data_IF_122734944137
#
_entry.id   IF_122734944137
#
_cell.length_a   1.000
_cell.length_b   1.000
_cell.length_c   1.000
_cell.angle_alpha   90.00
_cell.angle_beta   90.00
_cell.angle_gamma   90.00
#
_symmetry.space_group_name_H-M   'P 1'
#
loop_
_entity.id
_entity.type
_entity.pdbx_description
1 polymer ?
#
# COMPACT_ATOMS: atom_id res chain seq x y z
N UNK A 1 2.60 4.58 5.14
CA UNK A 1 3.58 4.46 4.12
C UNK A 1 3.27 5.84 3.06
N UNK A 2 2.31 5.82 3.11
CA UNK A 2 1.58 7.22 1.98
C UNK A 2 2.14 8.51 2.61
N UNK A 3 1.99 8.72 3.60
CA UNK A 3 2.33 10.22 4.40
C UNK A 3 3.86 10.10 4.09
N UNK A 4 4.61 9.13 4.86
CA UNK A 4 5.88 9.18 4.15
C UNK A 4 6.98 9.67 3.01
N UNK A 5 6.32 8.72 1.92
CA UNK A 5 6.20 8.79 0.40
C UNK A 5 5.90 10.85 0.27
N UNK A 6 4.94 11.20 0.19
CA UNK A 6 4.89 12.54 0.21
C UNK A 6 6.13 13.48 0.79
N UNK A 7 6.05 12.93 2.10
CA UNK A 7 7.34 13.65 2.76
C UNK A 7 8.70 13.53 2.21
N UNK A 8 8.78 12.32 1.43
CA UNK A 8 10.48 12.27 0.85
C UNK A 8 10.15 13.41 -0.80
N UNK A 9 8.83 13.68 -0.94
CA UNK A 9 8.64 14.45 -2.18
C UNK A 9 7.97 13.17 -3.73
N UNK A 10 8.05 12.05 -3.19
CA UNK A 10 7.39 11.13 -3.96
C UNK A 10 5.85 11.77 -4.31
N UNK A 11 5.40 11.31 -5.40
CA UNK A 11 3.97 11.70 -5.70
C UNK A 11 2.87 10.62 -6.06
N UNK A 12 2.58 10.12 -4.93
CA UNK A 12 1.55 9.11 -4.89
C UNK A 12 0.26 9.38 -5.93
N UNK A 13 -0.15 8.22 -7.03
CA UNK A 13 -0.87 8.48 -7.18
C UNK A 13 -2.51 8.76 -7.09
N UNK A 14 -2.73 8.30 -6.21
CA UNK A 14 -4.25 8.16 -5.33
C UNK A 14 -4.15 8.12 -3.95
N UNK A 15 -5.19 8.79 -3.22
CA UNK A 15 -4.84 8.13 -1.60
C UNK A 15 -5.17 6.78 -1.47
N UNK A 16 -4.80 6.02 -0.04
CA UNK A 16 -4.93 4.31 0.41
C UNK A 16 -6.54 3.66 -0.15
N UNK A 17 -6.50 3.32 -0.62
CA UNK A 17 -8.32 2.46 -0.51
C UNK A 17 -8.04 1.08 -0.86
N UNK A 18 -9.20 1.00 0.08
CA UNK A 18 -9.48 -0.66 0.10
C UNK A 18 -9.78 -1.42 -1.03
N UNK A 19 -9.09 -2.08 -1.26
CA UNK A 19 -9.05 -3.52 -2.72
C UNK A 19 -10.36 -4.26 -1.96
N UNK A 20 -10.84 -5.12 -3.12
CA UNK A 20 -11.56 -5.86 -3.54
C UNK A 20 -11.55 -7.24 -2.70
N UNK A 21 -9.82 -7.34 -2.68
CA UNK A 21 -8.99 -8.55 -2.35
C UNK A 21 -8.29 -8.27 -0.77
N UNK A 22 -9.06 -7.57 0.28
CA UNK A 22 -8.90 -7.93 1.50
C UNK A 22 -7.53 -6.82 1.85
N UNK A 23 -6.99 -5.79 0.74
CA UNK A 23 -6.04 -5.09 0.83
C UNK A 23 -5.87 -3.39 0.79
N UNK A 24 -5.53 -3.04 1.42
CA UNK A 24 -5.15 -1.18 1.48
C UNK A 24 -3.98 -1.10 0.56
N UNK A 25 -4.44 -0.33 -0.34
CA UNK A 25 -3.40 -0.24 -1.51
C UNK A 25 -3.17 1.45 -1.98
N UNK A 26 -1.66 1.91 -2.48
CA UNK A 26 -1.65 2.80 -3.08
C UNK A 26 -0.78 2.66 -4.25
N UNK A 27 -0.42 3.60 -5.76
CA UNK A 27 0.10 3.66 -6.27
C UNK A 27 0.90 4.72 -6.28
N UNK A 28 2.35 4.73 -6.51
CA UNK A 28 3.58 5.87 -6.77
C UNK A 28 3.92 5.14 -8.21
N UNK A 29 4.10 6.78 -8.85
CA UNK A 29 4.96 6.83 -10.14
C UNK A 29 6.39 7.38 -9.54
N UNK A 30 7.95 6.89 -9.23
CA UNK A 30 8.64 7.15 -9.11
C UNK A 30 9.59 8.42 -10.58
N UNK A 31 10.31 9.28 -10.05
CA UNK A 31 10.96 10.20 -10.86
C UNK A 31 11.44 9.58 -12.33
N UNK A 32 11.95 8.18 -12.17
CA UNK A 32 12.45 7.47 -13.52
C UNK A 32 11.06 6.73 -14.29
N UNK A 33 9.87 6.97 -13.99
CA UNK A 33 8.45 6.63 -14.19
C UNK A 33 8.33 5.38 -14.13
N UNK A 34 8.50 4.36 -13.00
CA UNK A 34 8.14 3.17 -12.96
C UNK A 34 6.76 3.22 -12.04
N UNK A 35 6.05 2.60 -11.92
CA UNK A 35 4.50 2.10 -10.73
C UNK A 35 5.11 1.76 -9.91
N UNK A 36 5.38 1.95 -8.85
CA UNK A 36 5.36 1.21 -7.40
C UNK A 36 4.46 1.09 -6.67
N UNK A 37 3.59 -0.37 -6.62
CA UNK A 37 2.37 -0.57 -5.86
C UNK A 37 3.13 -1.43 -4.41
N UNK A 38 2.04 -0.38 -3.49
CA UNK A 38 2.43 -1.03 -1.97
C UNK A 38 1.15 -1.38 -1.35
N UNK A 39 1.10 -2.15 -0.54
CA UNK A 39 -0.25 -2.96 -0.21
C UNK A 39 -0.08 -3.74 1.11
N UNK A 40 -1.40 -3.52 2.11
CA UNK A 40 -1.38 -3.97 3.08
C UNK A 40 -2.48 -4.76 3.50
N UNK A 41 -2.43 -5.62 4.23
CA UNK A 41 -3.42 -6.24 4.89
C UNK A 41 -5.04 -5.55 5.58
N UNK A 42 -5.95 -5.72 5.30
CA UNK A 42 -7.18 -4.39 6.08
C UNK A 42 -6.85 -5.36 7.21
N UNK A 43 -7.53 -6.50 7.63
CA UNK A 43 -7.57 -7.59 8.84
C UNK A 43 -5.63 -7.80 8.79
N UNK A 44 -5.24 -6.97 9.89
CA UNK A 44 -3.74 -7.33 10.16
C UNK A 44 -3.92 -8.93 10.06
N UNK A 45 -3.51 -9.69 9.91
CA UNK A 45 -3.03 -11.18 10.30
C UNK A 45 -3.43 -11.56 11.43
N UNK A 46 -4.40 -11.61 11.96
CA UNK A 46 -5.39 -12.18 13.58
C UNK A 46 -5.18 -13.84 13.10
N UNK A 47 -5.00 -14.28 12.48
CA UNK A 47 -4.99 -15.91 13.09
C UNK A 47 -4.37 -16.19 14.29
N UNK A 48 -4.88 -16.29 15.51
CA UNK A 48 -4.40 -16.82 16.16
C UNK A 48 -4.08 -18.93 16.38
N UNK A 49 -2.95 -18.54 15.43
CA UNK A 49 -3.23 -20.36 15.45
C UNK A 49 -2.35 -20.53 13.89
N UNK A 50 -1.45 -20.29 13.44
CA UNK A 50 -0.62 -20.76 11.86
C UNK A 50 -0.79 -22.45 12.08
N UNK A 51 -1.78 -22.71 11.56
CA UNK A 51 -1.68 -24.59 11.37
C UNK A 51 -2.63 -24.85 10.33
N UNK A 52 -2.14 -25.30 9.44
CA UNK A 52 -2.45 -26.27 8.34
C UNK A 52 -1.04 -26.36 7.53
#
# INVERSE_FOLDING_TARGET
>A
MHRHALACGLRPDSEPRDASWDERYFHITDPDGHELSFAVPLHGSLEPGGAS
#
